data_IF_048442819258
#
_entry.id   IF_048442819258
#
_cell.length_a   1.000
_cell.length_b   1.000
_cell.length_c   1.000
_cell.angle_alpha   90.00
_cell.angle_beta   90.00
_cell.angle_gamma   90.00
#
_symmetry.space_group_name_H-M   'P 1'
#
loop_
_entity.id
_entity.type
_entity.pdbx_description
1 polymer ?
#
# COMPACT_ATOMS: atom_id res chain seq x y z
N UNK A 1 -15.62 -10.51 16.22
CA UNK A 1 -14.93 -11.25 15.15
C UNK A 1 -14.72 -10.06 14.16
N UNK A 2 -13.61 -9.32 14.53
CA UNK A 2 -13.14 -8.08 13.63
C UNK A 2 -12.37 -8.18 12.30
N UNK A 3 -13.47 -7.89 10.62
CA UNK A 3 -12.68 -7.67 9.65
C UNK A 3 -11.08 -7.13 9.40
N UNK A 4 -10.09 -7.37 10.40
CA UNK A 4 -8.92 -7.00 9.83
C UNK A 4 -8.09 -7.39 9.19
N UNK A 5 -7.71 -8.14 8.84
CA UNK A 5 -6.70 -8.79 7.46
C UNK A 5 -6.60 -9.47 6.49
N UNK A 6 -6.89 -8.16 5.49
CA UNK A 6 -6.26 -8.54 4.35
C UNK A 6 -5.77 -7.18 3.77
N UNK A 7 -4.16 -7.12 2.72
CA UNK A 7 -3.47 -6.69 2.05
C UNK A 7 -2.31 -5.94 2.82
N UNK A 8 -0.67 -6.76 2.41
CA UNK A 8 0.40 -6.19 2.32
C UNK A 8 1.12 -7.14 2.50
N UNK A 9 0.98 -8.03 1.42
CA UNK A 9 2.33 -9.11 1.15
C UNK A 9 2.40 -9.16 -0.84
N UNK A 10 3.14 -8.24 -1.73
CA UNK A 10 3.80 -8.51 -2.75
C UNK A 10 5.02 -8.30 -2.80
N UNK A 11 5.88 -7.98 -1.91
CA UNK A 11 6.98 -7.78 -1.82
C UNK A 11 8.33 -8.97 -1.48
N UNK A 12 8.21 -10.09 -2.20
CA UNK A 12 10.14 -10.88 -1.97
C UNK A 12 10.36 -11.65 -2.76
N UNK A 13 9.81 -12.23 -3.96
CA UNK A 13 9.83 -12.82 -5.06
C UNK A 13 9.48 -12.59 -6.19
N UNK A 14 10.06 -12.02 -6.96
CA UNK A 14 10.17 -11.26 -8.22
C UNK A 14 11.44 -11.88 -8.95
N UNK A 15 12.27 -13.00 -8.76
CA UNK A 15 13.51 -13.21 -10.12
C UNK A 15 12.99 -14.71 -10.46
N UNK A 16 12.81 -14.82 -11.62
CA UNK A 16 12.48 -15.93 -12.24
C UNK A 16 10.56 -16.34 -12.46
N UNK A 17 10.25 -15.73 -13.78
CA UNK A 17 8.80 -16.02 -14.15
C UNK A 17 9.80 -16.92 -15.44
N UNK A 18 9.30 -18.76 -15.89
CA UNK A 18 10.00 -19.47 -16.57
C UNK A 18 8.18 -19.59 -17.02
N UNK A 19 8.06 -19.50 -18.33
CA UNK A 19 6.39 -19.35 -19.19
C UNK A 19 6.30 -21.31 -19.48
N UNK A 20 4.90 -21.68 -18.46
CA UNK A 20 4.29 -22.91 -19.10
C UNK A 20 3.09 -22.64 -18.86
N UNK A 21 2.40 -22.63 -19.96
CA UNK A 21 0.89 -22.29 -20.06
C UNK A 21 0.08 -23.91 -19.71
N UNK A 22 -0.62 -23.66 -18.18
CA UNK A 22 -1.61 -24.50 -18.36
C UNK A 22 -2.95 -24.08 -18.20
N UNK A 23 -4.56 -25.03 -18.21
CA UNK A 23 -5.44 -24.60 -19.43
C UNK A 23 -6.27 -23.88 -17.65
N UNK A 24 -7.11 -23.26 -18.20
CA UNK A 24 -8.09 -23.08 -16.92
C UNK A 24 -9.26 -23.79 -17.30
N UNK A 25 -9.19 -24.56 -15.84
CA UNK A 25 -10.32 -25.49 -15.32
C UNK A 25 -10.43 -25.48 -13.84
N UNK A 26 -11.22 -25.64 -13.10
CA UNK A 26 -11.05 -26.14 -11.37
C UNK A 26 -11.12 -24.90 -10.75
N UNK A 27 -12.21 -24.13 -9.83
CA UNK A 27 -11.85 -23.71 -8.84
C UNK A 27 -11.73 -24.36 -7.47
N UNK A 28 -11.56 -23.90 -6.20
CA UNK A 28 -11.32 -23.62 -5.28
C UNK A 28 -9.90 -24.49 -4.32
N UNK A 29 -9.40 -23.76 -4.18
CA UNK A 29 -8.86 -23.62 -2.68
C UNK A 29 -8.49 -22.13 -2.14
N UNK A 30 -8.45 -21.79 -1.00
CA UNK A 30 -8.46 -20.43 -0.87
C UNK A 30 -7.17 -20.58 0.40
N UNK A 31 -6.21 -21.24 0.02
CA UNK A 31 -4.83 -21.07 -0.06
C UNK A 31 -3.62 -21.22 -0.20
N UNK A 32 -3.72 -19.60 -0.56
CA UNK A 32 -1.76 -19.01 -1.51
C UNK A 32 -1.78 -17.54 -0.38
N UNK A 33 -2.17 -17.16 0.21
CA UNK A 33 -2.11 -15.94 1.12
C UNK A 33 -1.79 -15.88 2.69
N UNK A 34 -1.71 -17.21 3.18
CA UNK A 34 -1.78 -17.03 4.65
C UNK A 34 -0.19 -17.32 5.26
N UNK A 35 0.91 -17.77 4.42
CA UNK A 35 2.22 -17.58 4.60
C UNK A 35 2.73 -16.03 4.86
N UNK A 36 2.11 -15.14 4.45
CA UNK A 36 2.35 -13.76 4.75
C UNK A 36 1.76 -13.12 6.05
N UNK A 37 1.03 -13.60 6.66
CA UNK A 37 0.23 -12.30 7.56
C UNK A 37 1.41 -11.89 8.59
N UNK A 38 2.19 -11.12 8.04
CA UNK A 38 3.05 -10.60 8.73
C UNK A 38 2.11 -9.34 9.97
N UNK A 39 2.07 -9.82 11.50
CA UNK A 39 1.57 -8.27 12.54
C UNK A 39 2.26 -7.35 12.53
N UNK A 40 2.20 -6.59 11.64
CA UNK A 40 2.62 -4.87 11.28
C UNK A 40 1.19 -4.05 12.39
N UNK A 41 1.94 -2.86 13.14
CA UNK A 41 1.18 -2.63 13.92
C UNK A 41 0.21 -1.36 12.70
N UNK A 42 -1.46 -1.41 13.54
CA UNK A 42 -2.31 -1.37 12.50
C UNK A 42 -2.00 0.10 12.23
N UNK A 43 -0.78 1.18 12.29
CA UNK A 43 -0.55 2.66 12.11
C UNK A 43 0.08 2.13 11.13
N UNK A 44 0.82 0.84 10.34
CA UNK A 44 1.32 0.65 9.07
C UNK A 44 0.28 0.74 7.87
N UNK A 45 -0.88 0.22 8.40
CA UNK A 45 -2.24 0.45 7.32
C UNK A 45 -2.58 1.78 6.97
N UNK A 46 -2.50 2.57 7.69
CA UNK A 46 -2.35 3.87 7.89
C UNK A 46 -1.95 4.49 6.69
N UNK A 47 -0.43 4.26 6.32
CA UNK A 47 0.05 4.37 5.27
C UNK A 47 -0.58 4.34 4.01
N UNK A 48 -0.76 5.51 2.47
CA UNK A 48 -1.19 4.75 1.07
C UNK A 48 0.08 3.75 1.02
N UNK A 49 -0.32 2.97 -0.08
CA UNK A 49 0.30 2.17 -0.48
C UNK A 49 1.84 2.78 -1.53
N UNK A 50 2.78 2.54 -1.45
CA UNK A 50 3.97 3.00 -1.85
C UNK A 50 4.12 2.44 -3.90
N UNK A 51 2.95 1.53 -3.71
CA UNK A 51 3.07 0.61 -4.83
C UNK A 51 2.22 1.53 -5.95
N UNK A 52 1.36 2.40 -5.72
CA UNK A 52 0.60 3.17 -6.45
C UNK A 52 1.27 3.93 -7.55
N UNK A 53 2.40 3.89 -7.32
CA UNK A 53 3.89 3.95 -8.45
C UNK A 53 4.84 2.94 -8.26
N UNK A 54 4.53 2.07 -9.56
CA UNK A 54 5.50 1.04 -9.65
C UNK A 54 6.94 1.70 -9.36
N UNK A 55 7.90 2.15 -10.04
CA UNK A 55 8.87 2.44 -9.54
C UNK A 55 9.08 3.09 -8.42
N UNK A 56 10.18 2.92 -7.50
CA UNK A 56 10.33 3.63 -6.23
C UNK A 56 10.91 4.87 -6.08
N UNK A 57 10.47 5.74 -5.27
CA UNK A 57 11.34 7.08 -5.17
C UNK A 57 12.71 7.70 -5.61
N UNK A 58 13.38 6.05 -4.50
CA UNK A 58 15.11 6.55 -4.95
C UNK A 58 15.52 5.82 -6.04
N UNK A 59 14.51 5.12 -7.16
CA UNK A 59 14.81 4.95 -8.61
C UNK A 59 14.39 5.94 -9.70
N UNK A 60 13.72 6.69 -9.21
CA UNK A 60 13.15 7.67 -10.17
C UNK A 60 13.54 8.38 -10.86
N UNK A 61 13.50 8.28 -12.37
CA UNK A 61 14.09 9.24 -13.34
C UNK A 61 14.55 10.48 -13.06
N UNK A 62 13.59 11.10 -12.32
CA UNK A 62 13.32 12.51 -12.15
C UNK A 62 14.18 12.72 -10.99
N UNK A 63 13.76 12.23 -10.11
CA UNK A 63 14.43 12.07 -8.42
C UNK A 63 13.21 12.18 -8.05
N UNK A 64 13.42 12.30 -6.54
CA UNK A 64 12.38 12.28 -5.55
C UNK A 64 11.16 13.13 -5.44
N UNK A 65 11.24 14.22 -5.57
CA UNK A 65 10.16 15.46 -5.70
C UNK A 65 8.95 15.17 -6.68
N UNK A 66 9.95 14.97 -8.16
CA UNK A 66 9.32 15.05 -9.19
C UNK A 66 7.96 13.54 -8.78
N UNK A 67 8.83 12.30 -7.74
CA UNK A 67 8.39 11.02 -7.34
C UNK A 67 7.16 11.48 -6.53
N UNK A 68 7.47 12.19 -6.14
CA UNK A 68 6.57 12.81 -4.81
C UNK A 68 5.27 13.74 -5.19
N UNK A 69 5.40 14.53 -6.21
CA UNK A 69 4.23 15.69 -7.01
C UNK A 69 3.09 14.49 -7.74
N UNK A 70 3.69 13.42 -8.32
CA UNK A 70 3.15 12.17 -9.18
C UNK A 70 2.11 10.88 -8.24
N UNK A 71 3.15 10.83 -7.43
CA UNK A 71 2.54 10.01 -6.39
C UNK A 71 0.94 10.71 -5.76
N UNK A 72 1.32 12.30 -5.17
CA UNK A 72 0.42 13.10 -4.43
C UNK A 72 -1.15 13.32 -5.54
N UNK A 73 -0.44 13.09 -6.88
CA UNK A 73 -1.68 13.30 -7.67
C UNK A 73 -2.50 11.78 -7.55
N UNK A 74 -2.12 10.75 -8.14
CA UNK A 74 -2.16 9.31 -7.77
C UNK A 74 -3.02 8.88 -6.27
N UNK A 75 -2.38 9.53 -5.66
CA UNK A 75 -2.99 8.90 -4.11
C UNK A 75 -4.48 10.09 -4.01
N UNK A 76 -4.52 11.57 -4.76
CA UNK A 76 -5.58 11.91 -4.95
C UNK A 76 -6.73 11.33 -5.30
N UNK A 77 -6.71 10.62 -6.18
CA UNK A 77 -7.59 10.10 -7.24
C UNK A 77 -8.28 8.71 -6.72
N UNK A 78 -7.07 7.99 -5.88
CA UNK A 78 -7.07 6.30 -5.39
C UNK A 78 -7.74 6.86 -4.24
N UNK A 79 -7.78 7.72 -3.01
CA UNK A 79 -8.35 8.18 -2.11
C UNK A 79 -10.06 9.03 -2.73
N UNK A 80 -10.30 9.45 -3.58
CA UNK A 80 -11.48 9.87 -4.08
C UNK A 80 -12.24 8.49 -4.48
N UNK A 81 -11.87 7.53 -4.98
CA UNK A 81 -12.48 6.39 -5.48
C UNK A 81 -12.80 4.87 -3.98
N UNK A 82 -11.64 5.21 -3.36
CA UNK A 82 -11.67 4.98 -2.36
C UNK A 82 -13.05 4.99 -0.92
N UNK A 83 -13.26 6.65 -1.26
CA UNK A 83 -14.15 7.25 -0.30
C UNK A 83 -15.09 6.92 -0.84
N UNK A 84 -15.64 7.26 -2.32
CA UNK A 84 -17.08 6.69 -2.78
C UNK A 84 -17.02 5.10 -2.52
N UNK A 85 -16.34 4.46 -2.27
CA UNK A 85 -16.61 2.93 -1.70
C UNK A 85 -16.96 3.04 -0.37
N UNK A 86 -16.51 3.57 0.29
CA UNK A 86 -16.23 3.50 1.82
C UNK A 86 -17.67 4.08 2.40
N UNK A 87 -18.22 5.00 1.77
CA UNK A 87 -19.36 5.49 1.57
C UNK A 87 -20.90 4.72 1.46
N UNK A 88 -20.30 4.18 0.17
CA UNK A 88 -21.40 2.96 0.01
C UNK A 88 -21.94 1.85 1.10
N UNK A 89 -20.38 1.67 1.61
CA UNK A 89 -20.56 0.72 2.71
C UNK A 89 -20.73 0.69 3.76
N UNK A 90 -20.68 2.19 4.36
CA UNK A 90 -21.23 2.91 5.61
C UNK A 90 -22.46 3.46 5.39
N UNK A 91 -23.29 3.42 4.58
CA UNK A 91 -24.87 3.35 3.87
C UNK A 91 -25.37 2.04 3.96
N UNK A 92 -24.80 0.92 4.05
CA UNK A 92 -24.87 -0.62 3.96
C UNK A 92 -24.75 -0.86 5.89
N UNK A 93 -24.30 -0.10 6.75
CA UNK A 93 -24.13 -0.38 7.77
C UNK A 93 -22.81 -1.37 8.12
N UNK A 94 -21.81 -2.24 7.12
CA UNK A 94 -20.93 -2.74 6.93
C UNK A 94 -19.81 -2.22 7.50
N UNK A 95 -19.47 -1.08 7.59
CA UNK A 95 -18.43 -0.19 8.66
C UNK A 95 -18.62 1.08 9.01
N UNK A 96 -18.13 1.17 10.57
CA UNK A 96 -18.17 2.57 10.70
C UNK A 96 -17.63 3.63 10.23
N UNK A 97 -17.81 5.41 10.59
CA UNK A 97 -17.21 6.43 9.88
C UNK A 97 -16.07 6.69 10.50
N UNK A 98 -15.72 5.77 11.89
CA UNK A 98 -13.62 5.82 12.69
C UNK A 98 -13.40 5.03 11.90
N UNK A 99 -13.83 3.93 10.66
CA UNK A 99 -13.12 2.76 10.05
C UNK A 99 -12.88 3.17 8.81
N UNK A 100 -12.68 4.59 8.15
CA UNK A 100 -13.12 4.85 7.37
C UNK A 100 -10.71 5.05 6.90
N UNK A 101 -10.45 4.09 6.38
CA UNK A 101 -9.17 4.10 5.92
C UNK A 101 -8.57 5.33 4.96
N UNK A 102 -9.61 5.70 4.23
CA UNK A 102 -8.94 6.85 3.61
C UNK A 102 -8.65 8.14 3.93
N UNK A 103 -9.24 8.98 5.01
CA UNK A 103 -9.17 9.75 5.82
C UNK A 103 -7.87 9.10 6.44
N UNK A 104 -7.71 8.29 6.98
CA UNK A 104 -5.91 7.71 8.03
C UNK A 104 -4.83 7.73 6.84
N UNK A 105 -5.02 7.26 5.70
CA UNK A 105 -4.15 7.48 4.42
C UNK A 105 -3.81 8.82 3.97
N UNK A 106 -5.00 9.84 4.12
CA UNK A 106 -4.36 11.12 3.80
C UNK A 106 -3.74 12.09 4.65
N UNK A 107 -4.09 11.63 6.14
CA UNK A 107 -3.60 12.47 6.86
C UNK A 107 -2.11 11.60 7.03
N UNK A 108 -1.92 10.67 7.22
CA UNK A 108 -0.33 9.95 7.15
C UNK A 108 0.68 10.44 5.86
N UNK A 109 -0.06 10.80 4.87
CA UNK A 109 0.27 11.28 3.74
C UNK A 109 1.37 13.24 4.06
N UNK A 110 0.29 13.80 4.13
CA UNK A 110 0.22 15.02 5.15
C UNK A 110 1.20 15.16 5.93
N UNK A 111 0.90 14.85 7.27
CA UNK A 111 1.85 14.42 8.04
C UNK A 111 3.61 13.89 7.70
N UNK A 112 4.11 13.51 6.54
CA UNK A 112 4.65 12.84 6.47
C UNK A 112 5.33 11.56 7.25
N UNK A 113 3.97 10.69 7.70
CA UNK A 113 4.30 9.84 8.46
C UNK A 113 4.20 8.43 7.65
N UNK A 114 3.75 8.74 6.50
CA UNK A 114 4.22 7.55 5.13
C UNK A 114 5.58 7.44 5.07
N UNK A 115 6.61 8.71 4.85
CA UNK A 115 8.27 8.22 4.89
C UNK A 115 8.57 7.56 6.03
N UNK A 116 7.97 7.31 6.71
CA UNK A 116 8.89 6.56 7.90
C UNK A 116 8.46 5.29 8.02
N UNK A 117 7.23 5.21 7.47
CA UNK A 117 6.53 3.39 7.38
C UNK A 117 7.34 3.30 5.64
N UNK A 118 7.75 4.02 4.88
CA UNK A 118 7.74 3.59 3.85
C UNK A 118 9.48 3.02 3.92
N UNK A 119 10.63 3.94 4.60
CA UNK A 119 11.38 3.63 5.49
C UNK A 119 11.76 2.19 5.96
N UNK A 120 10.51 1.87 6.91
CA UNK A 120 10.26 0.94 7.95
C UNK A 120 10.37 -0.09 7.04
N UNK A 121 9.83 -0.06 6.35
CA UNK A 121 9.15 -1.61 5.16
C UNK A 121 10.14 -1.91 4.04
N UNK A 122 11.03 -0.76 3.54
CA UNK A 122 11.91 -0.59 2.32
C UNK A 122 13.01 -0.41 3.27
N UNK A 123 13.45 -1.26 4.39
CA UNK A 123 14.74 -0.79 5.33
C UNK A 123 16.04 -1.03 4.20
N UNK A 124 16.06 -1.77 3.41
CA UNK A 124 17.34 -1.72 2.82
C UNK A 124 17.67 -0.74 1.46
N UNK A 125 17.19 0.40 1.94
CA UNK A 125 17.35 1.86 1.42
C UNK A 125 17.20 3.05 2.52
N UNK A 126 17.10 2.61 3.71
CA UNK A 126 17.24 3.46 5.17
C UNK A 126 18.80 4.19 5.05
N UNK A 127 19.76 4.21 4.41
CA UNK A 127 20.71 5.28 3.88
C UNK A 127 20.87 5.81 3.29
N UNK A 128 19.92 5.86 1.95
CA UNK A 128 19.30 6.72 0.72
C UNK A 128 18.93 7.66 1.00
N UNK A 129 17.62 7.65 2.50
CA UNK A 129 16.83 8.26 2.81
C UNK A 129 17.16 9.48 3.93
N UNK A 130 18.20 9.13 4.69
CA UNK A 130 18.94 10.07 6.01
C UNK A 130 19.46 10.45 5.81
N UNK A 131 20.30 10.28 4.50
CA UNK A 131 21.76 11.26 4.49
C UNK A 131 20.97 12.25 3.11
N UNK A 132 20.43 12.10 2.82
CA UNK A 132 19.40 13.17 1.48
C UNK A 132 19.11 14.59 2.40
N UNK A 133 18.99 14.63 3.40
CA UNK A 133 18.38 15.78 4.49
C UNK A 133 19.13 16.56 4.96
N UNK A 134 20.50 16.69 4.90
CA UNK A 134 21.40 17.56 5.74
C UNK A 134 21.40 18.63 4.67
#
# INVERSE_FOLDING_TARGET
>A
MSANTCWSSYQSRNKLMDATPLPCSILKNNLLYWEFTYAAPVEFSHAPPWWLLIEKPELWPNGMDDWEIVFNHRLKTFLRAMKSREDTEIQKGHIKENQRMSSHMQRSWDSGNFWIVYAALNSFAFDAIYWKKN
#
